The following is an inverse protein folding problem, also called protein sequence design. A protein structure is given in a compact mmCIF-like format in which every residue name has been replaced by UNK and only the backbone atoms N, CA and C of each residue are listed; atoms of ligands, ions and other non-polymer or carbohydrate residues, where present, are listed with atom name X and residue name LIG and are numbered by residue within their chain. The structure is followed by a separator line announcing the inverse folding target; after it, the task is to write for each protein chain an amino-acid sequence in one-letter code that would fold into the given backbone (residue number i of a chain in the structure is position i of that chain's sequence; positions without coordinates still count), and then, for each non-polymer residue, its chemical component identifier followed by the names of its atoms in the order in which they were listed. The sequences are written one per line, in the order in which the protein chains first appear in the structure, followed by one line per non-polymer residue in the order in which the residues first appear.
data_IF_478380214015
#
_entry.id   IF_478380214015
#
_cell.length_a   1.000
_cell.length_b   1.000
_cell.length_c   1.000
_cell.angle_alpha   90.00
_cell.angle_beta   90.00
_cell.angle_gamma   90.00
#
_symmetry.space_group_name_H-M   'P 1'
#
loop_
_entity.id
_entity.type
_entity.pdbx_description
1 polymer ?
#
# COMPACT_ATOMS: atom_id res chain seq x y z
N UNK A 1 16.26 23.02 -6.21
CA UNK A 1 16.67 22.60 -4.56
C UNK A 1 15.91 23.45 -3.58
N UNK A 2 15.15 24.20 -4.08
CA UNK A 2 14.26 24.58 -3.07
C UNK A 2 13.32 23.93 -2.91
N UNK A 3 12.44 23.37 -4.02
CA UNK A 3 11.33 22.52 -4.31
C UNK A 3 11.88 21.23 -3.19
N UNK A 4 12.75 20.26 -3.60
CA UNK A 4 13.09 19.15 -2.81
C UNK A 4 13.18 19.55 -1.64
N UNK A 5 14.08 20.42 -1.52
CA UNK A 5 14.31 21.14 0.42
C UNK A 5 12.40 21.13 1.31
N UNK A 6 11.54 21.93 0.39
CA UNK A 6 10.09 21.81 0.52
C UNK A 6 9.92 20.40 1.63
N UNK A 7 9.88 19.80 -0.18
CA UNK A 7 9.24 18.38 -0.34
C UNK A 7 9.94 17.42 1.05
N UNK A 8 11.29 17.25 1.00
CA UNK A 8 11.65 16.96 2.45
C UNK A 8 11.33 17.07 3.76
N UNK A 9 11.41 18.22 3.76
CA UNK A 9 10.73 18.79 5.24
C UNK A 9 9.15 18.34 5.44
N UNK A 10 8.51 18.49 4.61
CA UNK A 10 7.28 18.08 4.46
C UNK A 10 7.40 16.68 4.88
N UNK A 11 7.95 15.81 4.25
CA UNK A 11 8.23 14.45 4.26
C UNK A 11 8.71 13.99 6.23
N UNK A 12 9.20 14.62 6.54
CA UNK A 12 9.75 14.69 7.63
C UNK A 12 8.37 14.83 8.59
N UNK A 13 8.06 16.54 8.74
CA UNK A 13 6.90 16.74 9.05
C UNK A 13 6.00 16.22 9.55
N UNK A 14 5.84 14.75 8.27
CA UNK A 14 4.33 14.39 8.63
C UNK A 14 5.18 13.24 9.00
N UNK A 15 6.30 12.84 8.75
CA UNK A 15 6.51 11.53 9.92
C UNK A 15 6.66 11.56 11.39
N UNK A 16 7.14 12.80 11.50
CA UNK A 16 6.93 13.08 13.00
C UNK A 16 5.83 13.25 13.47
N UNK A 17 5.22 14.07 12.80
CA UNK A 17 3.41 14.09 13.47
C UNK A 17 2.38 12.67 13.56
N UNK A 18 2.75 11.99 12.52
CA UNK A 18 2.40 10.35 12.09
C UNK A 18 2.93 9.78 13.49
N UNK A 19 4.08 9.26 13.77
CA UNK A 19 5.28 8.40 14.81
C UNK A 19 4.33 9.46 16.36
N UNK A 20 4.54 10.32 16.07
CA UNK A 20 3.66 11.21 17.62
C UNK A 20 2.79 10.76 17.70
N UNK A 21 1.55 10.93 16.98
CA UNK A 21 0.35 10.12 17.00
C UNK A 21 0.25 8.62 17.58
N UNK A 22 0.98 7.69 16.27
CA UNK A 22 0.91 6.44 16.93
C UNK A 22 1.44 6.35 17.85
N UNK A 23 2.25 7.16 18.63
CA UNK A 23 3.25 6.80 19.97
C UNK A 23 2.30 7.12 21.17
N UNK A 24 1.82 8.42 20.80
CA UNK A 24 0.91 9.27 22.08
C UNK A 24 -0.17 8.59 21.97
N UNK A 25 -1.16 7.48 20.82
CA UNK A 25 -2.61 6.62 20.70
C UNK A 25 -2.43 5.34 21.58
N UNK A 26 -0.79 5.06 21.73
CA UNK A 26 -0.36 3.65 22.51
C UNK A 26 -0.54 4.01 23.44
N UNK A 27 0.27 5.03 24.44
CA UNK A 27 0.33 5.73 25.20
C UNK A 27 -1.04 5.85 26.35
N UNK A 28 -1.98 6.16 25.51
CA UNK A 28 -3.32 6.51 26.27
C UNK A 28 -4.38 5.17 26.43
N UNK A 29 -3.76 3.98 25.49
CA UNK A 29 -4.82 2.59 25.78
C UNK A 29 -4.38 2.20 26.71
N UNK A 30 -5.61 1.75 27.93
CA UNK A 30 -5.92 1.34 28.65
C UNK A 30 -5.13 -0.19 28.94
N UNK A 31 -4.04 -0.07 30.07
CA UNK A 31 -2.94 -1.12 30.46
C UNK A 31 -1.67 -1.37 30.88
N UNK A 32 -0.67 -1.48 31.33
CA UNK A 32 0.56 -1.30 32.01
C UNK A 32 1.40 -1.92 31.39
N UNK A 33 2.00 -1.66 30.15
CA UNK A 33 3.16 -1.92 29.57
C UNK A 33 3.84 -3.54 30.21
N UNK A 34 4.21 -3.25 31.67
CA UNK A 34 5.21 -3.38 32.43
C UNK A 34 4.52 -4.51 32.84
N UNK A 35 2.97 -4.42 33.78
CA UNK A 35 2.32 -6.07 33.81
C UNK A 35 1.93 -6.90 32.66
N UNK A 36 2.12 -6.16 31.23
CA UNK A 36 1.69 -7.13 30.01
C UNK A 36 2.96 -7.45 29.76
N UNK A 37 4.40 -7.52 29.89
CA UNK A 37 5.52 -7.90 29.87
C UNK A 37 5.75 -8.97 30.87
N UNK A 38 5.44 -9.35 32.45
CA UNK A 38 5.43 -9.85 33.23
C UNK A 38 4.65 -10.77 33.48
N UNK A 39 3.31 -10.50 32.58
CA UNK A 39 2.10 -11.93 33.23
C UNK A 39 2.01 -12.08 34.45
N UNK A 40 1.61 -13.21 34.97
CA UNK A 40 1.86 -14.09 35.88
C UNK A 40 3.03 -14.23 36.96
N UNK A 41 4.16 -13.35 35.99
CA UNK A 41 5.05 -13.09 37.40
C UNK A 41 5.21 -11.94 38.17
N UNK A 42 4.10 -11.17 37.39
CA UNK A 42 4.23 -9.60 38.18
C UNK A 42 4.21 -9.38 39.89
N UNK A 43 5.08 -9.45 40.49
CA UNK A 43 5.68 -9.15 41.75
C UNK A 43 5.23 -6.55 41.93
N UNK A 44 5.12 -6.35 42.63
CA UNK A 44 4.81 -5.24 42.89
C UNK A 44 6.29 -3.96 42.32
N UNK A 45 7.47 -5.14 43.62
CA UNK A 45 9.14 -4.88 42.96
C UNK A 45 9.21 -4.87 41.83
N UNK A 46 9.06 -6.32 40.89
CA UNK A 46 9.50 -6.23 39.72
C UNK A 46 8.78 -5.39 38.71
N UNK A 47 7.50 -5.02 39.37
CA UNK A 47 6.55 -3.90 38.26
C UNK A 47 7.23 -2.82 38.29
N UNK A 48 7.92 -2.34 39.65
CA UNK A 48 8.35 -0.83 39.77
C UNK A 48 9.56 -1.10 38.92
N UNK A 49 10.41 -1.65 39.23
CA UNK A 49 11.63 -2.20 38.59
C UNK A 49 11.40 -1.77 37.09
N UNK A 50 10.42 -2.58 36.30
CA UNK A 50 10.37 -2.84 34.64
C UNK A 50 9.98 -1.39 34.55
N UNK A 51 8.85 -0.44 35.44
CA UNK A 51 8.69 0.78 34.74
C UNK A 51 9.80 1.69 34.78
N UNK A 52 10.49 2.01 35.72
CA UNK A 52 11.02 2.66 35.78
C UNK A 52 12.72 2.26 34.61
N UNK A 53 12.64 0.94 34.21
CA UNK A 53 14.02 0.59 32.87
C UNK A 53 13.40 1.03 31.55
N UNK A 54 11.80 1.00 31.66
CA UNK A 54 11.18 0.90 30.55
C UNK A 54 10.92 2.82 30.20
N UNK A 55 11.54 3.61 31.08
CA UNK A 55 10.99 4.79 31.62
C UNK A 55 9.48 5.21 31.70
N UNK A 56 8.56 4.55 31.90
CA UNK A 56 7.19 4.74 31.87
C UNK A 56 6.62 5.89 33.12
N UNK A 57 7.30 6.19 33.65
CA UNK A 57 7.07 7.48 34.63
C UNK A 57 7.79 9.08 34.36
N UNK A 58 8.62 8.80 33.12
CA UNK A 58 8.83 10.03 32.69
C UNK A 58 7.55 10.56 31.69
N UNK A 59 7.65 11.76 31.66
CA UNK A 59 6.86 12.90 30.94
C UNK A 59 7.01 12.00 29.72
N UNK A 60 5.96 12.31 28.63
CA UNK A 60 5.40 11.48 27.55
C UNK A 60 6.23 11.85 26.55
N UNK A 61 6.39 13.62 26.55
CA UNK A 61 7.55 13.95 25.33
C UNK A 61 9.01 13.41 25.30
N UNK A 62 9.24 13.05 26.68
CA UNK A 62 10.83 12.52 26.54
C UNK A 62 10.88 11.01 26.25
N UNK A 63 9.43 10.01 26.85
CA UNK A 63 9.21 9.04 26.42
C UNK A 63 9.61 8.94 24.54
N UNK A 64 8.65 9.39 23.81
CA UNK A 64 8.16 9.92 22.39
C UNK A 64 9.82 10.39 22.06
N UNK A 65 10.72 11.21 22.51
CA UNK A 65 12.21 11.42 22.06
C UNK A 65 12.74 10.23 22.14
N UNK A 66 13.21 9.75 23.28
CA UNK A 66 13.91 7.91 23.13
C UNK A 66 13.40 7.01 22.21
N UNK A 67 12.25 6.93 22.71
CA UNK A 67 11.36 6.15 21.47
C UNK A 67 12.00 6.35 20.49
N UNK A 68 11.70 7.23 19.75
CA UNK A 68 12.00 8.06 18.21
C UNK A 68 13.67 7.78 18.00
N UNK A 69 14.44 8.31 19.15
CA UNK A 69 15.80 8.03 18.74
C UNK A 69 15.76 6.40 18.51
N UNK A 70 15.49 5.75 19.33
CA UNK A 70 16.03 4.19 18.89
C UNK A 70 15.30 3.50 18.05
N UNK A 71 13.79 4.19 17.41
CA UNK A 71 13.67 3.57 16.35
C UNK A 71 14.62 4.09 15.08
N UNK A 72 14.99 5.54 15.16
CA UNK A 72 16.18 5.96 14.12
C UNK A 72 16.81 4.88 13.86
N UNK A 73 17.64 4.79 14.97
CA UNK A 73 18.63 3.45 15.09
C UNK A 73 18.29 2.37 14.81
N UNK A 74 17.34 1.82 14.19
CA UNK A 74 16.64 0.44 14.40
C UNK A 74 16.55 -0.51 15.82
N UNK A 75 16.35 -0.18 16.57
CA UNK A 75 15.71 -0.82 17.70
C UNK A 75 14.24 -0.65 18.09
N UNK A 76 13.53 -0.90 17.68
CA UNK A 76 12.16 -1.09 17.89
C UNK A 76 11.46 -1.43 19.50
N UNK A 77 12.45 -2.09 19.80
CA UNK A 77 11.76 -2.69 21.48
C UNK A 77 11.47 -4.15 21.22
N UNK A 78 11.00 -4.45 22.15
CA UNK A 78 11.10 -6.10 22.41
C UNK A 78 9.76 -6.59 22.24
N UNK A 79 9.03 -7.49 21.79
CA UNK A 79 8.03 -7.77 22.00
C UNK A 79 7.61 -8.40 23.36
N UNK A 80 6.20 -7.69 23.45
CA UNK A 80 5.69 -8.12 25.14
C UNK A 80 5.24 -9.96 25.14
N UNK A 81 4.50 -10.33 24.14
CA UNK A 81 4.35 -11.49 23.60
C UNK A 81 5.53 -12.54 24.00
N UNK A 82 6.17 -12.21 22.77
CA UNK A 82 7.40 -13.57 21.92
C UNK A 82 8.77 -13.17 23.03
N UNK A 83 8.55 -11.88 23.63
CA UNK A 83 10.46 -11.39 24.47
C UNK A 83 11.46 -12.04 23.12
N UNK A 84 11.10 -11.21 22.41
CA UNK A 84 12.43 -11.12 21.11
C UNK A 84 12.15 -9.73 20.39
N UNK A 85 13.51 -9.46 19.98
CA UNK A 85 13.44 -8.19 19.64
C UNK A 85 12.52 -8.07 17.87
N UNK A 86 11.95 -7.00 18.00
CA UNK A 86 10.98 -6.55 17.01
C UNK A 86 11.07 -6.06 15.89
N UNK A 87 12.72 -5.88 15.40
CA UNK A 87 13.33 -5.83 14.51
C UNK A 87 13.47 -6.95 13.70
N UNK A 88 14.23 -7.89 14.40
CA UNK A 88 14.04 -9.78 14.21
C UNK A 88 13.01 -10.32 13.71
N UNK A 89 11.79 -9.90 14.29
CA UNK A 89 10.01 -10.50 13.83
C UNK A 89 9.55 -9.71 12.67
N UNK A 90 10.24 -8.31 12.28
CA UNK A 90 9.14 -7.86 11.09
C UNK A 90 10.67 -7.92 9.96
N UNK A 91 12.22 -7.91 9.89
CA UNK A 91 12.45 -7.82 8.96
C UNK A 91 12.28 -8.98 7.59
N UNK A 92 11.80 -10.26 8.17
CA UNK A 92 11.56 -11.44 7.06
C UNK A 92 10.31 -10.65 6.52
N UNK A 93 8.90 -10.08 7.07
CA UNK A 93 8.01 -9.78 6.75
C UNK A 93 8.01 -8.38 5.61
N UNK A 94 8.92 -8.06 5.97
CA UNK A 94 9.08 -6.64 5.05
C UNK A 94 9.28 -7.24 3.28
N UNK A 95 10.11 -7.62 3.10
CA UNK A 95 10.10 -8.02 1.79
C UNK A 95 8.81 -9.07 1.10
N UNK A 96 8.35 -9.37 2.18
CA UNK A 96 6.73 -10.16 1.77
C UNK A 96 5.85 -9.21 1.12
N UNK A 97 5.39 -8.03 1.89
CA UNK A 97 4.73 -7.25 1.63
C UNK A 97 4.93 -6.17 0.74
N UNK A 98 6.24 -5.70 0.63
CA UNK A 98 6.84 -5.45 -0.53
C UNK A 98 6.39 -5.70 -1.80
N UNK A 99 6.94 -7.09 -1.71
CA UNK A 99 6.99 -7.74 -3.14
C UNK A 99 5.54 -7.67 -3.52
N UNK A 100 4.41 -8.17 -2.73
CA UNK A 100 3.28 -8.19 -2.91
C UNK A 100 2.15 -7.47 -3.47
N UNK A 101 2.72 -5.56 -2.76
CA UNK A 101 1.71 -4.47 -3.04
C UNK A 101 2.76 -4.14 -4.66
N UNK A 102 3.86 -4.07 -4.80
CA UNK A 102 4.69 -4.33 -5.77
C UNK A 102 3.94 -4.94 -6.91
N UNK A 103 3.82 -6.30 -6.67
CA UNK A 103 3.51 -7.18 -7.81
C UNK A 103 2.08 -6.73 -8.22
N UNK A 104 0.82 -6.23 -7.41
CA UNK A 104 -0.30 -5.90 -7.75
C UNK A 104 -0.59 -4.24 -8.09
N UNK A 105 0.40 -3.54 -7.86
CA UNK A 105 0.30 -2.23 -8.85
C UNK A 105 0.85 -2.71 -9.96
N UNK A 106 1.89 -3.72 -10.42
CA UNK A 106 2.35 -3.58 -11.83
C UNK A 106 1.10 -4.33 -12.72
N UNK A 107 0.48 -5.41 -12.00
CA UNK A 107 -0.56 -6.42 -12.48
C UNK A 107 -1.96 -5.02 -12.41
N UNK A 108 -1.89 -4.18 -12.09
CA UNK A 108 -2.66 -3.02 -12.40
C UNK A 108 -2.78 -2.15 -13.19
N UNK A 109 -1.64 -1.56 -13.32
CA UNK A 109 -1.07 -1.10 -14.98
C UNK A 109 -1.05 -1.60 -15.86
N UNK A 110 -0.25 -2.56 -16.11
CA UNK A 110 -0.84 -3.64 -16.91
C UNK A 110 -2.14 -3.74 -17.58
N UNK A 111 -2.61 -4.38 -17.13
CA UNK A 111 -4.39 -4.17 -16.97
C UNK A 111 -5.03 -3.28 -17.64
N UNK A 112 -4.62 -2.04 -16.86
CA UNK A 112 -5.86 -0.70 -16.59
C UNK A 112 -5.47 0.14 -18.11
N UNK A 113 -4.06 0.28 -17.95
CA UNK A 113 -4.00 1.02 -19.73
C UNK A 113 -3.90 0.78 -20.67
N UNK A 114 -4.00 -0.83 -21.09
CA UNK A 114 -4.33 -1.54 -22.28
C UNK A 114 -6.22 -1.26 -22.27
N UNK A 115 -6.35 -1.86 -21.39
CA UNK A 115 -7.85 -2.26 -21.50
C UNK A 115 -8.70 -0.59 -21.10
N UNK A 116 -8.15 0.41 -20.78
CA UNK A 116 -8.58 1.78 -20.97
C UNK A 116 -8.61 2.54 -22.19
N UNK A 117 -7.33 1.96 -22.41
CA UNK A 117 -7.53 2.78 -24.04
C UNK A 117 -7.95 1.56 -25.32
N UNK A 118 -8.16 0.66 -24.90
CA UNK A 118 -9.15 -0.39 -25.98
C UNK A 118 -10.49 -0.04 -26.11
N UNK A 119 -10.75 0.02 -24.58
CA UNK A 119 -12.26 0.74 -24.61
C UNK A 119 -12.62 2.72 -24.93
N UNK A 120 -11.29 3.14 -24.69
CA UNK A 120 -11.93 4.47 -25.10
C UNK A 120 -11.47 4.45 -26.75
N UNK A 121 -10.81 3.14 -27.75
CA UNK A 121 -10.75 3.68 -29.17
C UNK A 121 -12.25 2.79 -29.48
N UNK A 122 -12.71 1.69 -29.01
CA UNK A 122 -14.21 1.03 -29.30
C UNK A 122 -15.42 1.62 -28.58
N UNK A 123 -15.08 2.86 -27.93
CA UNK A 123 -16.35 3.82 -27.37
C UNK A 123 -17.62 4.04 -27.43
N UNK A 124 -19.15 3.20 -26.82
CA UNK A 124 -19.71 3.06 -27.77
C UNK A 124 -20.48 1.73 -28.11
N UNK A 125 -19.47 0.88 -28.41
CA UNK A 125 -19.78 -0.30 -29.09
C UNK A 125 -20.09 -1.30 -28.02
N UNK A 126 -20.36 -2.48 -28.46
CA UNK A 126 -20.88 -3.98 -27.32
C UNK A 126 -19.50 -4.52 -26.40
N UNK A 127 -18.69 -4.32 -26.76
CA UNK A 127 -17.20 -4.51 -26.13
C UNK A 127 -16.89 -3.63 -24.69
N UNK A 128 -17.03 -2.78 -25.18
CA UNK A 128 -17.16 -0.89 -24.20
C UNK A 128 -18.38 -1.15 -23.45
N UNK A 129 -19.31 -1.68 -23.72
CA UNK A 129 -20.46 -1.53 -22.79
C UNK A 129 -20.36 -2.40 -22.36
N UNK A 130 -19.89 -3.80 -22.02
CA UNK A 130 -19.60 -5.08 -21.09
C UNK A 130 -18.35 -5.02 -20.14
N UNK A 131 -17.34 -4.18 -20.98
CA UNK A 131 -16.16 -3.80 -20.03
C UNK A 131 -16.65 -3.19 -19.41
N UNK A 132 -17.37 -1.88 -19.14
CA UNK A 132 -18.08 -0.95 -18.45
C UNK A 132 -18.82 -1.67 -17.25
N UNK A 133 -19.84 -2.41 -17.42
CA UNK A 133 -20.25 -3.30 -16.42
C UNK A 133 -19.65 -4.48 -15.67
N UNK A 134 -18.53 -5.08 -16.51
CA UNK A 134 -17.61 -5.89 -15.36
C UNK A 134 -17.14 -5.32 -14.33
N UNK A 135 -16.54 -3.86 -15.07
CA UNK A 135 -15.58 -2.74 -14.34
C UNK A 135 -16.69 -2.57 -12.87
N UNK A 136 -17.85 -2.14 -13.44
CA UNK A 136 -18.66 -1.66 -12.21
C UNK A 136 -19.06 -2.63 -11.23
N UNK A 137 -19.28 -4.11 -11.39
CA UNK A 137 -19.63 -4.79 -10.35
C UNK A 137 -18.03 -5.05 -9.79
N UNK A 138 -16.67 -5.13 -10.44
CA UNK A 138 -15.43 -5.33 -9.70
C UNK A 138 -15.51 -4.42 -8.58
N UNK A 139 -15.80 -2.92 -9.27
CA UNK A 139 -15.55 -1.98 -8.05
C UNK A 139 -16.31 -1.75 -6.92
N UNK A 140 -17.13 -2.18 -7.05
CA UNK A 140 -18.47 -2.86 -5.99
C UNK A 140 -18.13 -3.85 -4.86
N UNK A 141 -16.89 -4.84 -5.48
CA UNK A 141 -16.27 -5.99 -4.69
C UNK A 141 -15.48 -5.19 -3.75
N UNK A 142 -15.45 -5.71 -2.12
CA UNK A 142 -14.27 -5.28 -1.27
C UNK A 142 -13.12 -6.09 -1.48
N UNK A 143 -11.96 -5.72 -1.82
CA UNK A 143 -11.21 -6.55 -1.87
C UNK A 143 -10.49 -7.81 -1.25
N UNK A 144 -11.36 -7.64 0.00
CA UNK A 144 -10.94 -8.93 0.91
C UNK A 144 -12.03 -10.26 0.29
N UNK A 145 -12.85 -10.09 -0.50
CA UNK A 145 -14.03 -10.45 -0.91
C UNK A 145 -13.63 -11.43 -2.31
N UNK A 146 -12.89 -10.69 -2.91
CA UNK A 146 -12.06 -10.54 -4.63
C UNK A 146 -11.17 -11.47 -3.82
N UNK A 147 -10.69 -11.75 -2.77
CA UNK A 147 -9.17 -12.57 -2.14
C UNK A 147 -10.22 -13.75 -2.03
N UNK A 148 -11.13 -13.79 -1.22
CA UNK A 148 -12.07 -14.89 -1.40
C UNK A 148 -12.17 -15.82 -2.52
N UNK A 149 -13.26 -15.29 -3.42
CA UNK A 149 -13.69 -15.61 -4.76
C UNK A 149 -12.52 -16.27 -5.42
N UNK A 150 -11.35 -15.49 -5.49
CA UNK A 150 -10.17 -15.92 -6.03
C UNK A 150 -9.79 -17.74 -5.33
N UNK A 151 -10.03 -17.16 -4.47
CA UNK A 151 -9.23 -18.43 -3.81
C UNK A 151 -10.25 -19.97 -4.23
N UNK A 152 -11.37 -19.48 -3.61
CA UNK A 152 -12.44 -20.66 -3.91
C UNK A 152 -12.72 -21.17 -5.95
N UNK A 153 -12.62 -20.04 -6.50
CA UNK A 153 -12.40 -20.50 -7.80
C UNK A 153 -10.77 -21.24 -8.37
N UNK A 154 -9.74 -20.15 -8.00
CA UNK A 154 -8.48 -20.63 -8.70
C UNK A 154 -8.01 -21.62 -7.96
N UNK A 155 -8.41 -21.84 -6.35
CA UNK A 155 -7.60 -22.37 -5.27
C UNK A 155 -8.39 -24.03 -5.53
N UNK A 156 -9.82 -23.43 -4.75
CA UNK A 156 -10.49 -25.33 -4.68
C UNK A 156 -11.59 -25.61 -6.07
N UNK A 157 -11.65 -24.63 -7.15
CA UNK A 157 -12.39 -25.72 -8.31
C UNK A 157 -11.45 -25.67 -9.52
N UNK A 158 -10.46 -24.77 -9.89
CA UNK A 158 -9.67 -24.91 -10.88
C UNK A 158 -8.38 -25.52 -10.43
N UNK A 159 -7.75 -25.89 -9.33
CA UNK A 159 -6.60 -26.29 -9.15
C UNK A 159 -5.13 -25.37 -9.46
N UNK A 160 -5.71 -24.00 -9.67
CA UNK A 160 -4.41 -23.52 -10.24
C UNK A 160 -2.92 -23.10 -9.06
N UNK A 161 -3.43 -23.22 -7.85
CA UNK A 161 -2.68 -22.95 -6.28
C UNK A 161 -3.40 -23.92 -5.37
N UNK A 162 -2.31 -23.56 -4.90
CA UNK A 162 -3.06 -24.61 -2.99
C UNK A 162 -2.87 -23.55 -1.90
N UNK A 163 -4.12 -23.12 -1.80
CA UNK A 163 -4.66 -22.07 -0.92
C UNK A 163 -3.57 -22.59 0.57
N UNK A 164 -2.85 -21.35 1.15
CA UNK A 164 -2.05 -21.89 2.09
C UNK A 164 -0.69 -22.25 2.11
N UNK A 165 -0.18 -22.88 0.84
CA UNK A 165 0.81 -23.50 -0.05
C UNK A 165 1.44 -22.22 -0.18
N UNK A 166 1.92 -20.82 0.94
CA UNK A 166 2.91 -20.10 0.74
C UNK A 166 4.32 -20.76 0.76
N UNK A 167 4.98 -20.66 -0.14
CA UNK A 167 6.29 -20.58 -0.76
C UNK A 167 7.70 -19.27 -0.24
N UNK A 168 8.40 -19.82 0.57
CA UNK A 168 9.38 -18.31 1.33
C UNK A 168 10.28 -18.04 0.01
N UNK A 169 10.53 -17.05 0.14
CA UNK A 169 11.31 -16.57 -0.83
C UNK A 169 13.00 -16.81 -0.89
N UNK A 170 13.50 -17.06 0.46
CA UNK A 170 14.58 -18.10 0.59
C UNK A 170 14.46 -19.15 0.52
N UNK A 171 13.55 -20.28 -0.05
CA UNK A 171 13.49 -21.55 -0.21
C UNK A 171 13.72 -21.02 -1.86
N UNK A 172 12.67 -20.49 -2.47
CA UNK A 172 12.55 -20.75 -3.77
C UNK A 172 11.44 -18.93 -4.32
N UNK A 173 12.33 -18.44 -5.04
CA UNK A 173 12.09 -17.27 -5.73
C UNK A 173 10.96 -17.53 -6.63
N UNK A 174 10.89 -18.38 -8.07
CA UNK A 174 9.79 -18.48 -8.60
C UNK A 174 8.67 -19.33 -7.76
N UNK A 175 8.98 -19.63 -7.10
CA UNK A 175 7.54 -20.31 -6.12
C UNK A 175 7.03 -19.62 -5.50
N UNK A 176 7.67 -18.54 -4.46
CA UNK A 176 7.28 -17.25 -4.15
C UNK A 176 6.49 -16.62 -4.64
N UNK A 177 6.46 -15.90 -6.20
CA UNK A 177 6.58 -14.76 -7.21
C UNK A 177 5.16 -15.47 -7.73
N UNK A 178 5.41 -16.87 -8.03
CA UNK A 178 4.23 -17.78 -8.56
C UNK A 178 2.73 -17.49 -7.36
N UNK A 179 3.12 -17.76 -6.17
CA UNK A 179 1.91 -18.20 -5.25
C UNK A 179 1.43 -16.65 -5.07
N UNK A 180 2.22 -15.69 -5.35
CA UNK A 180 1.80 -14.38 -5.14
C UNK A 180 1.10 -13.66 -6.15
N UNK A 181 0.83 -14.34 -7.00
CA UNK A 181 0.20 -13.66 -8.58
C UNK A 181 -1.04 -13.55 -8.28
N UNK A 182 -2.20 -14.41 -7.17
CA UNK A 182 -3.32 -14.48 -7.28
C UNK A 182 -3.69 -13.38 -5.85
N UNK A 183 -2.77 -13.41 -4.99
CA UNK A 183 -3.34 -12.65 -4.10
C UNK A 183 -3.04 -10.98 -4.54
N UNK A 184 -1.64 -10.91 -5.41
CA UNK A 184 -1.57 -9.82 -6.01
C UNK A 184 -2.72 -9.33 -6.82
N UNK A 185 -3.84 -10.12 -7.81
CA UNK A 185 -4.74 -10.22 -8.51
C UNK A 185 -5.99 -9.47 -7.93
N UNK A 186 -6.26 -10.19 -6.41
CA UNK A 186 -7.38 -9.56 -5.41
C UNK A 186 -7.00 -8.11 -5.43
N UNK A 187 -5.47 -7.72 -4.57
CA UNK A 187 -5.41 -6.28 -4.76
C UNK A 187 -5.68 -5.00 -5.79
N UNK A 188 -5.30 -6.00 -6.76
CA UNK A 188 -5.24 -4.99 -8.17
C UNK A 188 -6.39 -4.55 -9.01
N UNK A 189 -7.38 -5.73 -8.97
CA UNK A 189 -8.87 -5.88 -9.68
C UNK A 189 -9.30 -4.25 -9.62
N UNK A 190 -10.03 -4.14 -8.38
CA UNK A 190 -10.91 -3.15 -7.96
C UNK A 190 -9.83 -1.90 -8.36
N UNK A 191 -8.92 -1.58 -7.87
CA UNK A 191 -7.88 -0.35 -8.68
C UNK A 191 -7.86 -0.40 -10.00
N UNK A 192 -7.52 -1.54 -10.05
CA UNK A 192 -7.56 -1.64 -12.07
C UNK A 192 -9.11 -1.09 -12.68
N UNK A 193 -9.94 -1.44 -12.43
CA UNK A 193 -11.15 -1.47 -12.91
C UNK A 193 -11.56 0.08 -12.66
N UNK A 194 -11.22 0.87 -11.42
CA UNK A 194 -11.18 2.48 -11.50
C UNK A 194 -10.25 2.69 -12.07
N UNK A 195 -8.98 2.66 -12.32
CA UNK A 195 -7.84 3.16 -13.42
C UNK A 195 -8.50 3.33 -14.83
N UNK A 196 -9.47 1.83 -15.80
CA UNK A 196 -9.65 1.75 -16.70
C UNK A 196 -10.86 2.92 -16.86
N UNK A 197 -12.14 2.53 -16.34
CA UNK A 197 -12.83 3.80 -16.32
C UNK A 197 -12.39 5.51 -16.29
N UNK A 198 -10.99 5.62 -15.52
CA UNK A 198 -10.54 6.86 -15.55
C UNK A 198 -9.81 6.92 -16.84
N UNK A 199 -8.87 6.11 -17.17
CA UNK A 199 -8.57 6.41 -18.39
C UNK A 199 -9.50 6.57 -19.28
N UNK A 200 -10.03 5.90 -19.46
CA UNK A 200 -10.95 5.45 -20.83
C UNK A 200 -11.69 6.91 -20.92
N UNK A 201 -12.54 7.87 -19.66
CA UNK A 201 -13.19 8.65 -19.46
C UNK A 201 -12.20 10.08 -19.76
N UNK A 202 -11.18 9.84 -19.39
CA UNK A 202 -9.64 11.06 -19.96
C UNK A 202 -9.69 11.32 -21.31
N UNK A 203 -9.49 9.97 -22.48
CA UNK A 203 -9.00 9.84 -23.27
C UNK A 203 -10.29 10.86 -24.47
N UNK A 204 -11.48 10.38 -23.87
CA UNK A 204 -13.09 10.69 -24.82
C UNK A 204 -13.07 12.28 -24.06
N UNK A 205 -13.01 12.82 -23.46
CA UNK A 205 -13.28 14.15 -23.10
C UNK A 205 -11.93 15.12 -24.15
N UNK A 206 -10.50 14.11 -23.71
CA UNK A 206 -9.80 14.77 -24.43
C UNK A 206 -9.92 15.01 -26.34
N UNK A 207 -10.29 14.11 -26.39
CA UNK A 207 -10.88 13.87 -28.05
C UNK A 207 -11.47 14.65 -28.60
N UNK A 208 -12.31 15.19 -27.62
CA UNK A 208 -13.54 16.23 -28.39
C UNK A 208 -12.63 17.66 -28.20
N UNK A 209 -11.57 18.20 -27.83
CA UNK A 209 -10.66 19.59 -27.57
C UNK A 209 -10.29 19.78 -29.50
N UNK A 210 -10.00 21.15 -29.64
CA UNK A 210 -9.94 21.93 -31.07
C UNK A 210 -8.72 21.05 -31.81
N UNK A 211 -7.69 20.63 -30.96
CA UNK A 211 -6.23 20.55 -30.98
C UNK A 211 -6.05 19.03 -31.52
N UNK A 212 -7.21 18.21 -31.13
CA UNK A 212 -7.39 17.12 -32.26
C UNK A 212 -7.93 17.10 -33.43
N UNK A 213 -9.00 18.18 -33.63
CA UNK A 213 -9.26 18.11 -34.50
C UNK A 213 -8.36 19.16 -35.60
N UNK A 214 -7.81 19.61 -35.31
CA UNK A 214 -5.85 20.14 -35.75
C UNK A 214 -5.42 19.21 -36.49
N UNK A 215 -5.14 17.45 -35.37
CA UNK A 215 -4.06 16.70 -35.52
C UNK A 215 -4.89 15.79 -36.57
N UNK A 216 -6.53 15.70 -36.86
CA UNK A 216 -6.87 14.93 -38.26
C UNK A 216 -7.06 15.54 -39.47
N UNK A 217 -7.19 16.63 -39.50
CA UNK A 217 -6.75 17.80 -40.40
C UNK A 217 -5.17 17.58 -41.04
N UNK A 218 -4.34 17.55 -40.25
CA UNK A 218 -2.66 16.93 -40.90
C UNK A 218 -3.10 15.59 -41.29
N UNK A 219 -4.07 14.92 -41.47
CA UNK A 219 -4.00 13.49 -42.58
C UNK A 219 -3.73 12.50 -41.16
N UNK A 220 -3.50 12.80 -39.87
CA UNK A 220 -3.42 11.47 -38.88
C UNK A 220 -4.24 10.63 -38.76
N UNK A 221 -4.34 9.70 -38.80
CA UNK A 221 -5.50 8.39 -38.72
C UNK A 221 -5.55 8.20 -37.00
N UNK A 222 -7.15 7.58 -36.81
CA UNK A 222 -7.07 7.78 -35.36
C UNK A 222 -6.56 7.11 -34.32
N UNK A 223 -5.93 6.03 -34.49
CA UNK A 223 -4.96 5.58 -33.92
C UNK A 223 -3.61 6.67 -33.69
N UNK A 224 -2.86 7.06 -34.51
CA UNK A 224 -2.49 8.04 -34.48
C UNK A 224 -2.43 9.71 -33.43
N UNK A 225 -3.47 9.92 -34.06
CA UNK A 225 -4.19 10.71 -32.83
C UNK A 225 -4.49 10.10 -31.41
N UNK A 226 -5.09 9.24 -31.59
CA UNK A 226 -5.06 8.80 -30.18
C UNK A 226 -3.52 8.32 -29.22
N UNK A 227 -2.94 7.89 -30.08
CA UNK A 227 -1.50 7.29 -29.17
C UNK A 227 -0.55 8.30 -28.77
N UNK A 228 -0.09 9.36 -30.07
CA UNK A 228 0.64 10.59 -29.86
C UNK A 228 0.31 11.91 -29.55
N UNK A 229 -0.66 12.23 -29.59
CA UNK A 229 -1.80 13.38 -28.95
C UNK A 229 -2.24 12.91 -28.06
N UNK A 230 -3.32 12.73 -28.16
CA UNK A 230 -4.63 12.66 -27.29
C UNK A 230 -3.84 11.77 -25.42
N UNK A 231 -3.51 10.54 -25.76
CA UNK A 231 -2.85 9.50 -24.66
C UNK A 231 -2.19 10.79 -23.38
N UNK A 232 -1.24 11.41 -23.82
CA UNK A 232 0.07 12.27 -23.71
C UNK A 232 -1.04 13.13 -22.55
N UNK A 233 -1.81 13.74 -22.73
CA UNK A 233 -2.77 14.86 -21.64
C UNK A 233 -3.85 13.59 -20.98
N UNK A 234 -4.02 13.14 -21.78
CA UNK A 234 -5.54 11.85 -21.10
C UNK A 234 -4.90 11.33 -19.86
N UNK A 235 -3.15 10.61 -19.84
CA UNK A 235 -2.91 9.77 -18.96
C UNK A 235 -2.73 10.35 -17.52
N UNK A 236 -2.51 12.13 -17.55
CA UNK A 236 -2.18 12.84 -16.64
C UNK A 236 -2.75 12.61 -14.72
N UNK A 237 -4.10 12.53 -15.34
CA UNK A 237 -5.38 12.43 -14.15
C UNK A 237 -5.41 10.87 -13.85
N UNK A 238 -4.94 9.63 -14.58
CA UNK A 238 -4.64 8.23 -14.27
C UNK A 238 -3.26 8.23 -13.58
N UNK A 239 -2.04 8.87 -13.87
CA UNK A 239 -1.23 8.79 -13.10
C UNK A 239 -1.14 8.97 -11.74
N UNK A 240 -1.80 10.39 -11.80
CA UNK A 240 -2.51 10.90 -10.22
C UNK A 240 -2.99 9.96 -9.53
N UNK A 241 -3.90 9.07 -10.24
CA UNK A 241 -4.75 7.94 -9.67
C UNK A 241 -3.32 6.95 -9.15
N UNK A 242 -3.06 6.24 -9.75
CA UNK A 242 -2.19 5.38 -9.89
C UNK A 242 -1.15 5.70 -8.66
N UNK A 243 -0.73 6.47 -8.43
CA UNK A 243 0.15 7.51 -7.17
C UNK A 243 -1.22 7.21 -6.13
N UNK A 244 -1.60 7.70 -5.80
CA UNK A 244 -2.64 7.29 -4.71
C UNK A 244 -3.00 5.78 -4.31
N UNK A 245 -3.53 5.38 -5.13
CA UNK A 245 -3.73 3.63 -5.85
C UNK A 245 -2.86 2.64 -4.43
N UNK A 246 -1.52 3.37 -4.76
CA UNK A 246 -0.23 2.63 -3.95
C UNK A 246 -0.30 2.69 -2.48
N UNK A 247 -0.73 3.45 -1.82
CA UNK A 247 -1.11 3.75 -0.61
C UNK A 247 -2.20 2.90 -0.22
N UNK A 248 -3.23 3.05 -0.89
CA UNK A 248 -4.32 2.07 -0.27
C UNK A 248 -3.93 0.38 -0.58
N UNK A 249 -3.03 0.53 -1.76
CA UNK A 249 -2.93 -1.22 -2.03
C UNK A 249 -2.12 -1.80 -0.48
N UNK A 250 -0.67 -0.61 -0.09
CA UNK A 250 -0.76 -1.41 1.38
C UNK A 250 -1.58 -1.69 2.47
N UNK A 251 -2.35 -0.44 2.50
CA UNK A 251 -3.31 -0.88 3.33
C UNK A 251 -4.29 -2.06 3.13
N UNK A 252 -4.60 -2.29 2.06
CA UNK A 252 -5.84 -3.72 1.26
C UNK A 252 -4.55 -5.26 1.66
N UNK A 253 -3.01 -5.14 1.25
CA UNK A 253 -2.40 -5.96 1.16
C UNK A 253 -2.55 -6.40 3.00
N UNK A 254 -2.75 -6.11 4.21
CA UNK A 254 -3.14 -6.08 5.01
C UNK A 254 -4.17 -7.64 5.45
N UNK A 255 -5.31 -7.43 4.79
CA UNK A 255 -6.46 -8.14 4.88
C UNK A 255 -6.02 -9.57 3.71
N UNK A 256 -5.20 -9.10 2.74
CA UNK A 256 -4.72 -10.21 1.85
C UNK A 256 -4.32 -11.15 2.19
N UNK A 257 -2.99 -10.91 2.74
CA UNK A 257 -2.45 -11.01 3.59
C UNK A 257 -3.14 -12.61 4.40
N UNK A 258 -4.03 -12.19 5.33
CA UNK A 258 -4.68 -12.73 6.12
C UNK A 258 -5.49 -14.10 5.76
N UNK A 259 -6.24 -13.83 4.18
CA UNK A 259 -6.72 -14.59 3.27
C UNK A 259 -6.39 -15.03 3.16
N UNK A 260 -5.33 -15.30 2.15
CA UNK A 260 -3.96 -16.58 1.59
C UNK A 260 -2.80 -16.54 2.60
N UNK A 261 -3.22 -16.62 3.43
CA UNK A 261 -2.16 -17.18 5.10
C UNK A 261 -0.87 -16.70 4.58
N UNK A 262 -0.67 -15.48 3.90
CA UNK A 262 0.61 -14.91 3.68
C UNK A 262 1.90 -14.56 5.00
N UNK A 263 2.65 -14.92 5.42
CA UNK A 263 2.91 -14.40 6.67
C UNK A 263 3.96 -13.03 6.06
N UNK A 264 3.20 -12.02 6.27
CA UNK A 264 3.78 -10.77 5.86
C UNK A 264 3.36 -9.82 7.06
N UNK A 265 3.73 -8.65 6.49
CA UNK A 265 3.60 -7.40 7.70
C UNK A 265 2.08 -7.46 8.55
N UNK A 266 1.01 -6.85 7.56
CA UNK A 266 -0.43 -7.30 7.59
C UNK A 266 -0.52 -8.51 8.28
N UNK A 267 -0.01 -9.64 8.11
CA UNK A 267 -0.88 -10.62 9.16
C UNK A 267 -0.08 -10.88 10.63
N UNK A 268 1.54 -10.36 10.90
CA UNK A 268 1.62 -10.11 12.42
C UNK A 268 1.44 -9.04 13.09
N UNK A 269 0.56 -7.56 12.39
CA UNK A 269 0.05 -6.28 12.56
C UNK A 269 -1.06 -6.89 13.68
N UNK A 270 -1.94 -7.59 13.33
CA UNK A 270 -3.73 -8.10 13.02
C UNK A 270 -3.39 -8.92 14.24
N UNK A 271 -2.39 -10.22 14.44
CA UNK A 271 -1.90 -10.94 15.83
C UNK A 271 -1.52 -10.23 16.43
N UNK A 272 -0.42 -8.95 16.30
CA UNK A 272 0.09 -8.55 17.46
C UNK A 272 -1.34 -7.25 18.11
N UNK A 273 -2.29 -7.04 17.63
CA UNK A 273 -3.54 -6.02 17.60
C UNK A 273 -4.04 -7.35 18.63
N UNK A 274 -4.22 -8.47 18.49
CA UNK A 274 -5.12 -8.93 19.32
C UNK A 274 -4.69 -9.72 20.46
N UNK A 275 -3.11 -9.61 20.44
CA UNK A 275 -2.17 -10.57 21.14
C UNK A 275 -1.51 -8.72 22.18
N UNK A 276 -2.63 -8.04 21.93
CA UNK A 276 -1.69 -6.08 22.94
C UNK A 276 -0.24 -6.26 22.78
N UNK A 277 0.36 -6.71 21.98
CA UNK A 277 1.83 -6.45 21.42
C UNK A 277 2.14 -5.15 21.05
N UNK A 278 2.06 -3.91 21.55
CA UNK A 278 1.95 -2.63 21.17
C UNK A 278 3.73 -2.17 20.92
N UNK A 279 4.81 -2.72 20.83
CA UNK A 279 5.97 -2.45 20.28
C UNK A 279 6.06 -3.54 19.27
N UNK A 280 5.52 -4.10 18.96
CA UNK A 280 5.21 -4.57 17.32
C UNK A 280 4.42 -3.50 16.55
N UNK A 281 3.00 -3.75 17.34
CA UNK A 281 1.89 -2.67 16.21
C UNK A 281 2.26 -1.36 15.92
N UNK A 282 2.98 -0.99 16.91
CA UNK A 282 3.78 0.72 16.85
C UNK A 282 4.47 0.51 15.70
N UNK A 283 5.76 -0.74 15.72
CA UNK A 283 6.77 -0.53 14.95
C UNK A 283 6.28 -1.00 13.37
N UNK A 284 5.37 -1.73 13.04
CA UNK A 284 4.94 -1.73 11.83
C UNK A 284 4.29 -0.99 11.36
N UNK A 285 3.23 0.07 11.88
CA UNK A 285 2.35 1.17 12.00
C UNK A 285 3.16 2.19 11.00
N UNK A 286 4.23 2.69 11.94
CA UNK A 286 4.98 3.61 11.29
C UNK A 286 6.08 3.38 10.18
N UNK A 287 6.03 1.95 10.30
CA UNK A 287 7.00 1.74 9.10
C UNK A 287 5.99 1.42 8.01
N UNK A 288 4.36 1.14 7.71
CA UNK A 288 3.79 1.07 7.01
C UNK A 288 3.24 2.66 6.48
N UNK A 289 3.25 3.58 7.59
CA UNK A 289 3.41 4.95 7.16
C UNK A 289 3.93 5.49 6.45
N UNK A 290 5.48 4.83 6.95
CA UNK A 290 7.03 5.52 6.11
C UNK A 290 7.03 5.12 4.60
N UNK A 291 6.20 3.23 4.67
CA UNK A 291 6.46 3.31 2.92
C UNK A 291 5.25 4.07 2.08
N UNK A 292 4.55 4.50 2.75
CA UNK A 292 2.92 5.02 2.10
C UNK A 292 3.57 6.56 1.98
N UNK A 293 4.17 7.26 2.92
CA UNK A 293 4.78 9.16 2.67
C UNK A 293 6.14 8.82 2.11
N UNK A 294 6.56 8.02 2.22
CA UNK A 294 8.26 7.48 1.00
C UNK A 294 7.73 7.60 -0.43
N UNK A 295 6.56 6.68 -0.59
CA UNK A 295 6.21 6.13 -2.26
C UNK A 295 5.03 7.32 -2.84
N UNK A 296 4.19 8.37 -1.78
CA UNK A 296 3.92 9.46 -2.11
C UNK A 296 5.12 10.82 -2.30
N UNK A 297 6.03 10.92 -1.52
CA UNK A 297 7.08 11.65 -2.15
C UNK A 297 7.60 11.36 -3.43
N UNK A 298 8.17 10.03 -3.60
CA UNK A 298 8.57 10.01 -4.93
C UNK A 298 8.01 10.09 -6.24
N UNK A 299 6.41 9.96 -6.09
CA UNK A 299 5.30 10.52 -7.02
C UNK A 299 5.39 11.63 -7.06
N UNK A 300 5.47 12.54 -5.81
CA UNK A 300 5.80 13.89 -6.02
C UNK A 300 6.96 14.21 -7.00
N UNK A 301 7.87 13.82 -6.57
CA UNK A 301 9.38 14.12 -7.32
C UNK A 301 9.01 13.91 -9.05
N UNK A 302 8.31 12.60 -9.19
CA UNK A 302 7.98 12.37 -10.81
C UNK A 302 6.88 13.13 -11.55
N UNK A 303 5.86 13.53 -10.69
CA UNK A 303 5.09 14.59 -11.18
C UNK A 303 5.62 16.10 -11.90
N UNK A 304 6.81 16.03 -10.99
CA UNK A 304 7.39 17.43 -10.90
C UNK A 304 8.40 17.42 -12.37
N UNK A 305 8.65 16.02 -12.41
CA UNK A 305 9.70 15.67 -13.97
C UNK A 305 8.71 16.19 -15.20
N UNK A 306 7.16 15.65 -15.09
CA UNK A 306 6.27 15.04 -16.24
C UNK A 306 6.06 16.75 -16.42
N UNK A 307 5.08 17.51 -15.79
CA UNK A 307 4.38 18.66 -15.79
C UNK A 307 5.51 19.84 -15.21
N UNK A 308 6.80 20.29 -15.52
CA UNK A 308 7.34 21.48 -14.60
C UNK A 308 5.95 22.83 -14.89
N UNK A 309 5.07 22.82 -14.87
CA UNK A 309 4.09 23.94 -15.09
C UNK A 309 3.08 23.74 -13.53
N UNK A 310 3.39 22.57 -12.77
CA UNK A 310 2.97 22.31 -11.68
C UNK A 310 3.98 23.30 -10.65
N UNK A 311 4.02 24.13 -10.29
CA UNK A 311 4.82 25.40 -9.06
C UNK A 311 3.63 24.99 -7.97
N UNK A 312 4.20 24.52 -7.01
CA UNK A 312 3.13 24.48 -5.74
C UNK A 312 3.75 25.77 -5.12
N UNK A 313 2.57 26.68 -5.03
CA UNK A 313 2.69 27.89 -4.20
C UNK A 313 2.92 27.31 -2.99
#
# INVERSE_FOLDING_TARGET
MKYLAKKLAGFVMTMLVVSFLVFAAFAVIPGDPATAMLGTQATPEKLAALREQMGLNEPLLVRFGSWAVNFIQGDFGTSYKYQMAVRSMIAEKIPVTLTLTAMSFLIMVAVSIPVGLFCAHHAGGKVDRIVLIVNQVIMAIPPFFSGILITLLFGLVLHLFTPGGYVSYTTSVTGFLGYLIFPSVAIALPKAAMAIKLLRTSVLSEMKLDYVRTAYSRGNNTKGVLYQHVLRNAIIPVITFLGMARADMVAGSIVIEQVFNIPGLGRILLTSISNRDYPVVQAIIVFIAFIVIFTNFLVDLLYQKMDPRITLD
#
